data_IF_730475295552
#
_entry.id   IF_730475295552
#
_cell.length_a   1.000
_cell.length_b   1.000
_cell.length_c   1.000
_cell.angle_alpha   90.00
_cell.angle_beta   90.00
_cell.angle_gamma   90.00
#
_symmetry.space_group_name_H-M   'P 1'
#
loop_
_entity.id
_entity.type
_entity.pdbx_description
1 polymer ?
#
# COMPACT_ATOMS: atom_id res chain seq x y z
N UNK A 1 19.72 -0.18 22.29
CA UNK A 1 18.55 -0.84 21.88
C UNK A 1 18.55 -0.47 20.34
N UNK A 2 18.71 -0.58 19.40
CA UNK A 2 18.31 -0.06 17.82
C UNK A 2 16.73 -0.39 17.93
N UNK A 3 16.41 1.09 18.03
CA UNK A 3 14.47 1.08 18.42
C UNK A 3 13.96 -0.22 17.00
N UNK A 4 13.28 -0.37 17.14
CA UNK A 4 12.33 -1.30 15.97
C UNK A 4 10.59 -0.74 15.74
N UNK A 5 10.03 -1.11 14.92
CA UNK A 5 8.40 -1.32 15.32
C UNK A 5 8.19 -2.86 14.79
N UNK A 6 7.29 -3.51 15.32
CA UNK A 6 6.88 -4.70 15.64
C UNK A 6 5.74 -5.00 14.28
N UNK A 7 5.84 -5.86 13.67
CA UNK A 7 4.66 -6.11 13.04
C UNK A 7 4.07 -7.50 12.44
N UNK A 8 3.52 -7.60 11.24
CA UNK A 8 2.71 -9.10 11.20
C UNK A 8 2.94 -9.08 9.39
N UNK A 9 2.85 -10.18 8.91
CA UNK A 9 2.70 -10.35 7.72
C UNK A 9 1.86 -10.99 7.70
N UNK A 10 0.47 -11.26 6.41
CA UNK A 10 -0.64 -12.00 7.04
C UNK A 10 -1.33 -11.80 5.22
N UNK A 11 -1.52 -12.61 4.74
CA UNK A 11 -3.09 -13.59 3.57
C UNK A 11 -4.16 -13.96 3.51
N UNK A 12 -4.60 -14.81 3.35
CA UNK A 12 -5.76 -15.33 3.40
C UNK A 12 -5.56 -16.74 3.97
N UNK A 13 -4.49 -17.25 3.99
CA UNK A 13 -3.98 -18.19 5.27
C UNK A 13 -4.60 -18.00 6.78
N UNK A 14 -4.47 -16.96 7.19
CA UNK A 14 -5.13 -15.87 8.51
C UNK A 14 -6.46 -16.05 8.77
N UNK A 15 -7.18 -16.00 7.65
CA UNK A 15 -8.72 -15.63 7.25
C UNK A 15 -9.30 -14.18 7.87
N UNK A 16 -10.30 -14.31 8.82
CA UNK A 16 -10.68 -13.36 9.05
C UNK A 16 -9.95 -12.43 10.37
N UNK A 17 -9.31 -11.44 10.59
CA UNK A 17 -8.40 -10.87 11.58
C UNK A 17 -8.96 -10.01 12.44
N UNK A 18 -8.84 -10.00 13.40
CA UNK A 18 -9.60 -8.69 14.38
C UNK A 18 -8.30 -7.71 15.10
N UNK A 19 -8.71 -6.93 13.63
CA UNK A 19 -7.03 -6.28 13.33
C UNK A 19 -7.30 -5.03 14.87
N UNK A 20 -8.39 -4.80 15.54
CA UNK A 20 -8.37 -3.94 16.93
C UNK A 20 -7.60 -4.74 17.79
N UNK A 21 -7.67 -6.15 18.20
CA UNK A 21 -6.84 -7.16 18.75
C UNK A 21 -5.51 -6.84 18.44
N UNK A 22 -5.26 -7.08 17.21
CA UNK A 22 -3.80 -6.84 16.86
C UNK A 22 -3.15 -5.71 16.91
N UNK A 23 -3.66 -4.86 16.88
CA UNK A 23 -3.25 -3.38 17.25
C UNK A 23 -2.80 -3.51 18.80
N UNK A 24 -4.12 -3.72 20.26
CA UNK A 24 -3.61 -3.83 21.15
C UNK A 24 -2.93 -4.87 21.10
N UNK A 25 -2.52 -5.50 20.48
CA UNK A 25 -1.38 -6.84 20.98
C UNK A 25 0.17 -6.29 20.60
N UNK A 26 0.21 -4.77 20.67
CA UNK A 26 1.48 -3.96 20.53
C UNK A 26 2.22 -3.91 18.70
N UNK A 27 0.85 -5.14 18.09
CA UNK A 27 1.52 -4.50 16.34
C UNK A 27 1.27 -2.82 15.74
N UNK A 28 2.10 -2.76 15.12
CA UNK A 28 2.50 -1.34 14.42
C UNK A 28 2.38 -1.22 12.85
N UNK A 29 2.54 -2.37 12.64
CA UNK A 29 2.56 -2.17 10.76
C UNK A 29 1.97 -3.68 10.36
N UNK A 30 1.46 -3.93 9.33
CA UNK A 30 0.99 -5.19 8.78
C UNK A 30 1.62 -5.05 7.34
N UNK A 31 2.31 -6.17 6.86
CA UNK A 31 2.37 -6.52 5.26
C UNK A 31 0.77 -7.64 4.95
N UNK A 32 0.65 -7.27 3.80
CA UNK A 32 -0.73 -7.77 3.14
C UNK A 32 -0.13 -8.08 1.91
N UNK A 33 -0.79 -9.99 1.89
CA UNK A 33 -0.41 -10.24 0.55
C UNK A 33 -1.36 -9.67 -0.46
N UNK A 34 -1.22 -9.34 -1.62
CA UNK A 34 -1.69 -8.97 -2.57
C UNK A 34 -2.35 -10.07 -3.79
N UNK A 35 -1.33 -10.79 -3.80
CA UNK A 35 -1.52 -11.86 -4.48
C UNK A 35 -0.59 -13.19 -4.67
N UNK A 36 -0.50 -13.88 -5.71
CA UNK A 36 0.63 -14.83 -6.55
C UNK A 36 0.47 -15.27 -7.37
N UNK A 37 1.50 -15.88 -8.65
CA UNK A 37 0.98 -16.07 -9.44
C UNK A 37 2.00 -17.57 -9.31
N UNK A 38 0.89 -18.63 -9.78
CA UNK A 38 1.63 -19.75 -9.74
C UNK A 38 1.03 -20.55 -11.02
N UNK A 39 1.13 -22.37 -10.80
CA UNK A 39 0.71 -23.06 -12.27
C UNK A 39 -0.44 -23.09 -12.29
N UNK A 40 -1.70 -22.58 -11.66
CA UNK A 40 -3.01 -22.05 -11.55
C UNK A 40 -3.39 -20.55 -11.96
N UNK A 41 -2.14 -20.06 -13.09
CA UNK A 41 -1.95 -18.57 -12.86
C UNK A 41 -2.06 -17.54 -11.70
N UNK A 42 -2.38 -16.42 -12.23
CA UNK A 42 -2.11 -14.97 -11.43
C UNK A 42 -3.85 -14.53 -10.53
N UNK A 43 -3.75 -14.97 -9.23
CA UNK A 43 -4.53 -14.91 -8.46
C UNK A 43 -4.44 -13.81 -7.41
N UNK A 44 -5.78 -12.58 -7.22
CA UNK A 44 -5.84 -11.75 -6.00
C UNK A 44 -6.07 -12.71 -4.70
N UNK A 45 -5.41 -11.63 -3.78
CA UNK A 45 -5.58 -12.63 -2.23
C UNK A 45 -6.99 -12.32 -1.72
N UNK A 46 -7.97 -13.01 -1.78
CA UNK A 46 -9.55 -12.64 -1.12
C UNK A 46 -9.54 -11.85 -0.28
N UNK A 47 -8.57 -11.60 0.61
CA UNK A 47 -8.56 -11.01 1.90
C UNK A 47 -8.13 -9.51 1.78
N UNK A 48 -6.94 -9.32 0.46
CA UNK A 48 -6.03 -8.07 0.29
C UNK A 48 -6.94 -6.76 1.12
N UNK A 49 -8.34 -6.50 0.27
CA UNK A 49 -8.84 -5.32 0.88
C UNK A 49 -9.15 -4.93 2.37
N UNK A 50 -10.00 -6.37 2.75
CA UNK A 50 -10.18 -6.58 4.04
C UNK A 50 -9.17 -6.19 5.05
N UNK A 51 -7.80 -6.64 4.71
CA UNK A 51 -7.08 -6.73 5.51
C UNK A 51 -6.43 -5.40 5.82
N UNK A 52 -6.57 -4.57 4.38
CA UNK A 52 -5.67 -3.36 4.26
C UNK A 52 -7.05 -2.34 5.43
N UNK A 53 -7.88 -2.45 4.82
CA UNK A 53 -8.88 -1.89 5.24
C UNK A 53 -9.24 -1.29 6.72
N UNK A 54 -9.38 -3.18 7.36
CA UNK A 54 -9.44 -3.27 9.03
C UNK A 54 -8.23 -2.70 9.30
N UNK A 55 -6.86 -2.98 8.95
CA UNK A 55 -5.17 -2.65 9.53
C UNK A 55 -5.70 -1.37 9.67
N UNK A 56 -5.89 -0.21 8.70
CA UNK A 56 -5.70 0.98 8.69
C UNK A 56 -6.81 1.49 9.73
N UNK A 57 -8.06 1.06 9.96
CA UNK A 57 -9.05 1.34 10.74
C UNK A 57 -8.56 1.20 12.29
N UNK A 58 -8.05 0.11 12.28
CA UNK A 58 -7.24 -0.09 13.75
C UNK A 58 -5.58 0.69 13.98
N UNK A 59 -5.42 1.47 13.20
CA UNK A 59 -4.38 2.24 13.35
C UNK A 59 -3.11 1.86 12.87
N UNK A 60 -2.97 0.76 12.50
CA UNK A 60 -1.75 0.27 11.74
C UNK A 60 -1.19 0.63 10.54
N UNK A 61 -0.26 0.35 10.17
CA UNK A 61 0.64 1.20 8.90
C UNK A 61 0.48 -0.11 8.17
N UNK A 62 0.59 0.11 7.01
CA UNK A 62 0.24 -1.28 5.86
C UNK A 62 1.24 -1.05 4.87
N UNK A 63 1.76 -2.15 4.29
CA UNK A 63 2.68 -2.24 3.06
C UNK A 63 2.15 -3.55 2.64
N UNK A 64 2.66 -3.80 1.36
CA UNK A 64 1.97 -5.17 0.55
C UNK A 64 2.48 -5.81 0.00
N UNK A 65 2.98 -7.47 -0.76
CA UNK A 65 3.78 -8.03 -0.84
C UNK A 65 2.84 -9.07 -2.00
N UNK A 66 3.82 -9.61 -3.17
CA UNK A 66 2.74 -10.69 -3.89
C UNK A 66 4.20 -11.50 -4.23
N UNK A 67 3.92 -13.03 -4.04
CA UNK A 67 4.42 -13.95 -4.13
C UNK A 67 5.01 -14.66 -5.80
N UNK A 68 6.20 -14.14 -6.21
CA UNK A 68 6.08 -14.43 -7.80
C UNK A 68 6.36 -15.86 -8.00
N UNK A 69 5.97 -16.09 -9.06
CA UNK A 69 6.60 -17.05 -10.07
C UNK A 69 7.19 -16.88 -11.32
N UNK A 70 7.11 -15.51 -11.69
CA UNK A 70 7.45 -15.59 -12.51
C UNK A 70 9.36 -15.28 -13.03
N UNK A 71 9.16 -16.61 -14.64
CA UNK A 71 10.67 -16.69 -15.46
C UNK A 71 11.12 -15.95 -16.35
N UNK A 72 10.11 -14.91 -16.47
CA UNK A 72 10.68 -13.65 -18.03
C UNK A 72 9.87 -12.57 -17.61
N UNK A 73 10.50 -11.67 -18.22
CA UNK A 73 10.07 -9.78 -17.90
C UNK A 73 9.09 -9.61 -18.21
N UNK A 74 8.33 -10.46 -19.36
CA UNK A 74 6.90 -10.43 -19.66
C UNK A 74 5.96 -11.71 -18.88
N UNK A 75 6.11 -12.12 -17.64
CA UNK A 75 5.44 -12.86 -16.69
C UNK A 75 5.62 -11.66 -15.59
N UNK A 76 6.83 -11.03 -15.34
CA UNK A 76 6.78 -10.27 -14.36
C UNK A 76 5.87 -8.57 -14.74
N UNK A 77 6.08 -8.35 -15.81
CA UNK A 77 4.59 -7.43 -15.95
C UNK A 77 3.85 -7.71 -15.98
N UNK A 78 3.38 -9.14 -16.60
CA UNK A 78 1.84 -9.30 -15.86
C UNK A 78 1.61 -9.80 -14.85
N UNK A 79 2.16 -9.98 -14.11
CA UNK A 79 1.85 -9.92 -12.71
C UNK A 79 2.07 -8.95 -11.89
N UNK A 80 2.86 -7.89 -12.18
CA UNK A 80 2.98 -6.16 -12.04
C UNK A 80 1.14 -5.29 -12.44
N UNK A 81 0.76 -5.46 -13.52
CA UNK A 81 -0.18 -5.06 -14.37
C UNK A 81 -1.62 -5.35 -13.59
N UNK A 82 -1.63 -6.81 -12.74
CA UNK A 82 -2.56 -7.22 -12.16
C UNK A 82 -2.59 -6.79 -10.82
N UNK A 83 -1.61 -6.56 -10.10
CA UNK A 83 -1.31 -6.18 -8.62
C UNK A 83 -1.68 -4.77 -8.60
N UNK A 84 -0.92 -4.22 -9.23
CA UNK A 84 -1.01 -2.91 -9.42
C UNK A 84 -2.58 -1.61 -9.65
N UNK A 85 -3.20 -2.81 -10.44
CA UNK A 85 -4.46 -2.69 -10.67
C UNK A 85 -5.54 -2.65 -9.15
N UNK A 86 -5.27 -3.90 -9.03
CA UNK A 86 -5.70 -4.07 -7.23
C UNK A 86 -5.29 -2.83 -6.45
N UNK A 87 -3.82 -2.50 -6.33
CA UNK A 87 -3.76 -1.72 -5.37
C UNK A 87 -3.87 -0.14 -5.75
N UNK A 88 -4.60 -0.07 -6.96
CA UNK A 88 -4.90 1.36 -7.46
C UNK A 88 -5.67 2.29 -6.00
N UNK A 89 -4.84 3.68 -5.87
CA UNK A 89 -6.22 4.28 -5.06
C UNK A 89 -5.37 4.09 -3.43
N UNK A 90 -5.02 2.72 -2.83
CA UNK A 90 -4.39 2.31 -1.66
C UNK A 90 -3.05 2.45 -1.36
N UNK A 91 -3.34 3.62 -0.01
CA UNK A 91 -2.14 4.45 0.94
C UNK A 91 -1.70 3.30 1.54
N UNK A 92 -0.22 3.23 1.29
CA UNK A 92 0.41 2.37 1.73
C UNK A 92 1.80 3.12 2.39
N UNK A 93 2.07 2.42 3.80
CA UNK A 93 3.05 3.59 4.57
C UNK A 93 4.40 2.22 4.95
N UNK A 94 4.54 1.39 4.00
CA UNK A 94 5.01 0.41 3.70
C UNK A 94 5.67 -0.15 2.47
N UNK A 95 6.48 -0.31 2.10
CA UNK A 95 6.80 -0.67 0.89
C UNK A 95 5.78 -1.82 0.47
N UNK A 96 5.91 -1.76 -0.99
CA UNK A 96 5.57 -3.13 -1.61
C UNK A 96 6.93 -4.24 -2.11
N UNK A 97 6.46 -5.47 -1.12
CA UNK A 97 7.71 -6.63 -1.53
C UNK A 97 7.56 -7.42 -2.91
N UNK A 98 8.69 -7.34 -3.48
CA UNK A 98 8.65 -8.45 -4.56
C UNK A 98 9.11 -9.98 -3.61
N UNK A 99 8.18 -11.05 -3.23
CA UNK A 99 8.67 -12.21 -2.83
C UNK A 99 8.98 -13.18 -3.02
N UNK A 100 10.33 -13.58 -3.13
CA UNK A 100 11.15 -14.34 -4.34
C UNK A 100 11.69 -15.36 -3.43
N UNK A 101 11.29 -16.43 -3.27
CA UNK A 101 11.84 -17.75 -2.46
C UNK A 101 11.16 -18.79 -3.34
N UNK A 102 10.67 -18.75 -4.48
CA UNK A 102 10.17 -20.29 -4.62
C UNK A 102 11.24 -21.05 -5.97
N UNK A 103 11.29 -22.46 -5.11
CA UNK A 103 12.06 -23.35 -5.84
C UNK A 103 12.43 -23.74 -7.55
N UNK A 104 11.03 -23.21 -7.66
CA UNK A 104 10.89 -23.34 -9.17
C UNK A 104 11.87 -22.50 -9.91
N UNK A 105 12.25 -21.36 -8.97
CA UNK A 105 13.21 -19.82 -9.88
C UNK A 105 14.54 -20.01 -9.94
N UNK A 106 15.10 -21.42 -8.90
CA UNK A 106 16.78 -21.38 -8.70
C UNK A 106 17.08 -21.99 -9.97
N UNK A 107 16.40 -22.23 -10.93
CA UNK A 107 17.06 -23.31 -12.65
C UNK A 107 17.19 -22.27 -13.27
N UNK A 108 16.38 -20.99 -13.02
CA UNK A 108 16.95 -19.70 -13.75
C UNK A 108 18.27 -19.09 -13.46
N UNK A 109 19.10 -19.75 -12.55
CA UNK A 109 20.67 -18.99 -12.29
C UNK A 109 20.23 -17.54 -11.82
N UNK A 110 21.44 -17.29 -10.40
CA UNK A 110 21.65 -16.24 -9.88
C UNK A 110 21.60 -14.88 -10.77
N UNK A 111 22.30 -14.64 -12.01
CA UNK A 111 22.51 -13.66 -12.78
C UNK A 111 20.63 -13.19 -13.33
N UNK A 112 20.52 -14.07 -13.57
CA UNK A 112 18.89 -13.87 -14.16
C UNK A 112 17.68 -13.82 -13.71
N UNK A 113 17.92 -14.70 -12.32
CA UNK A 113 16.85 -14.14 -11.19
C UNK A 113 17.19 -12.98 -10.69
N UNK A 114 17.88 -12.46 -10.01
CA UNK A 114 18.30 -11.25 -9.77
C UNK A 114 18.07 -10.27 -11.04
N UNK A 115 18.24 -10.17 -12.05
CA UNK A 115 17.63 -9.60 -12.94
C UNK A 115 16.25 -9.65 -13.27
N UNK A 116 15.42 -10.19 -12.98
CA UNK A 116 13.77 -10.13 -12.67
C UNK A 116 13.14 -9.72 -11.74
N UNK A 117 14.02 -9.94 -10.61
CA UNK A 117 13.39 -9.39 -9.25
C UNK A 117 13.73 -7.92 -9.51
N UNK A 118 15.20 -7.41 -9.91
CA UNK A 118 15.53 -5.63 -10.14
C UNK A 118 14.09 -5.19 -11.08
N UNK A 119 14.20 -6.08 -12.58
CA UNK A 119 12.97 -5.43 -13.00
C UNK A 119 11.78 -4.91 -12.66
N UNK A 120 11.45 -6.01 -11.75
CA UNK A 120 10.12 -5.98 -10.82
C UNK A 120 10.23 -4.87 -9.99
N UNK A 121 11.02 -4.67 -9.74
CA UNK A 121 11.46 -3.11 -8.78
C UNK A 121 11.36 -1.95 -9.14
N UNK A 122 12.01 -1.99 -10.56
CA UNK A 122 12.48 -0.76 -11.36
C UNK A 122 10.72 -0.63 -12.08
N UNK A 123 9.88 -1.56 -12.66
CA UNK A 123 8.27 -0.91 -12.54
C UNK A 123 7.80 -0.51 -11.60
N UNK A 124 8.04 -1.29 -10.31
CA UNK A 124 7.06 -0.71 -9.01
C UNK A 124 7.59 1.09 -9.32
N UNK A 125 9.16 1.21 -9.26
CA UNK A 125 9.53 2.56 -8.73
C UNK A 125 9.16 3.29 -10.03
N UNK A 126 9.02 2.79 -11.42
CA UNK A 126 8.30 3.81 -12.64
C UNK A 126 6.77 4.42 -12.24
N UNK A 127 5.95 3.06 -11.57
CA UNK A 127 4.61 3.58 -11.54
C UNK A 127 4.08 4.29 -10.12
N UNK A 128 5.31 4.45 -9.44
CA UNK A 128 5.09 5.67 -8.36
C UNK A 128 4.54 4.49 -7.13
N UNK A 129 5.56 3.33 -6.77
CA UNK A 129 5.26 2.62 -5.73
C UNK A 129 6.63 2.12 -5.14
N UNK A 130 7.25 2.53 -4.03
CA UNK A 130 7.97 2.21 -3.35
C UNK A 130 8.29 0.83 -2.72
N UNK A 131 9.23 0.25 -4.34
CA UNK A 131 9.83 -0.97 -3.60
C UNK A 131 10.14 -1.60 -2.82
N UNK A 132 10.58 -3.06 -2.66
CA UNK A 132 11.38 -3.92 -1.88
C UNK A 132 11.67 -5.62 -2.48
N UNK A 133 12.09 -6.14 -1.95
CA UNK A 133 12.05 -7.36 -2.09
C UNK A 133 12.17 -8.36 -1.01
N UNK A 134 11.50 -9.55 -0.81
CA UNK A 134 11.86 -10.29 0.26
C UNK A 134 12.31 -11.78 0.08
N UNK A 135 13.04 -12.29 0.60
CA UNK A 135 13.50 -14.16 0.73
C UNK A 135 14.07 -14.32 2.12
N UNK A 136 14.55 -15.64 2.38
CA UNK A 136 14.78 -16.11 3.47
C UNK A 136 16.63 -15.85 3.00
N UNK A 137 17.19 -15.76 4.08
CA UNK A 137 18.87 -16.27 4.10
C UNK A 137 19.59 -17.28 3.58
N UNK A 138 18.91 -18.43 3.25
CA UNK A 138 19.84 -19.22 2.61
C UNK A 138 19.23 -19.20 1.24
N UNK A 139 18.52 -18.99 0.87
CA UNK A 139 18.14 -18.60 -0.48
C UNK A 139 18.68 -17.02 -1.30
N UNK A 140 18.63 -15.90 -0.72
CA UNK A 140 19.55 -14.82 -0.92
C UNK A 140 20.57 -15.30 -1.19
N UNK A 141 21.65 -15.95 -0.40
CA UNK A 141 22.89 -16.42 -0.38
C UNK A 141 22.85 -17.10 -1.46
N UNK A 142 22.25 -18.05 -2.19
CA UNK A 142 22.61 -19.07 -2.65
C UNK A 142 22.08 -18.81 -4.29
N UNK A 143 20.91 -17.57 -4.57
CA UNK A 143 20.31 -18.00 -5.45
C UNK A 143 20.38 -16.41 -6.07
N UNK A 144 20.85 -15.21 -5.31
CA UNK A 144 20.34 -13.93 -5.52
C UNK A 144 21.70 -13.28 -5.13
N UNK A 145 22.15 -11.78 -6.07
CA UNK A 145 22.73 -11.05 -6.13
C UNK A 145 22.71 -9.81 -5.38
N UNK A 146 22.65 -9.59 -3.56
CA UNK A 146 21.84 -8.64 -3.00
C UNK A 146 22.86 -7.57 -3.44
N UNK A 147 24.63 -7.11 -3.47
CA UNK A 147 25.00 -6.55 -4.18
C UNK A 147 24.16 -5.71 -5.36
N UNK A 148 24.16 -6.78 -6.01
CA UNK A 148 22.84 -5.44 -7.69
C UNK A 148 21.62 -5.15 -7.06
N UNK A 149 21.43 -5.44 -5.80
CA UNK A 149 19.71 -5.35 -4.96
C UNK A 149 19.57 -4.43 -3.99
N UNK A 150 20.93 -3.38 -4.06
CA UNK A 150 21.31 -3.01 -2.59
C UNK A 150 20.68 -1.43 -2.33
N UNK A 151 20.19 -1.04 -3.66
CA UNK A 151 19.36 0.03 -3.87
C UNK A 151 18.11 0.05 -3.23
N UNK A 152 17.39 -0.95 -2.84
CA UNK A 152 16.64 -1.50 -2.42
C UNK A 152 16.29 -1.96 -0.87
N UNK A 153 15.00 -1.85 -0.45
CA UNK A 153 15.30 -1.95 0.99
C UNK A 153 14.53 -4.13 0.87
N UNK A 154 15.60 -4.47 1.78
CA UNK A 154 15.76 -5.81 1.97
C UNK A 154 14.35 -6.62 3.21
N UNK A 155 13.74 -7.22 3.49
CA UNK A 155 13.27 -7.63 4.11
C UNK A 155 13.64 -9.18 4.27
N UNK A 156 14.57 -9.70 4.84
CA UNK A 156 14.85 -11.19 5.38
C UNK A 156 14.18 -11.74 6.25
N UNK A 157 14.01 -12.65 5.68
CA UNK A 157 13.05 -14.30 6.82
C UNK A 157 14.36 -15.06 7.27
N UNK A 158 14.35 -15.12 8.41
CA UNK A 158 15.47 -16.01 9.27
C UNK A 158 14.50 -16.41 10.61
N UNK A 159 14.70 -18.08 11.10
CA UNK A 159 13.48 -17.99 12.00
C UNK A 159 14.05 -18.60 13.02
N UNK A 160 15.91 -18.25 13.23
CA UNK A 160 16.67 -18.81 14.07
C UNK A 160 16.70 -17.20 15.00
N UNK A 161 17.19 -17.76 16.42
CA UNK A 161 17.40 -16.84 17.81
C UNK A 161 17.92 -15.59 17.05
N UNK A 162 18.70 -15.31 16.61
CA UNK A 162 19.38 -14.26 15.99
C UNK A 162 19.61 -14.33 14.17
N UNK A 163 19.46 -13.50 13.81
CA UNK A 163 19.26 -13.13 12.37
C UNK A 163 21.32 -14.01 11.93
N UNK A 164 21.16 -14.58 11.01
CA UNK A 164 22.22 -15.06 10.53
C UNK A 164 22.20 -14.21 9.00
N UNK A 165 21.51 -13.70 8.64
CA UNK A 165 21.74 -13.11 7.19
C UNK A 165 22.45 -11.52 7.80
N UNK A 166 24.01 -11.74 7.01
CA UNK A 166 25.22 -10.45 7.09
C UNK A 166 25.36 -9.48 6.60
N UNK A 167 24.28 -9.32 5.66
CA UNK A 167 24.14 -8.14 4.77
C UNK A 167 23.66 -7.40 5.04
N UNK A 168 23.00 -6.08 4.32
CA UNK A 168 22.43 -4.83 4.82
C UNK A 168 20.88 -5.47 4.67
N UNK A 169 19.83 -4.90 5.70
CA UNK A 169 18.50 -5.53 5.31
C UNK A 169 17.81 -4.18 6.15
N UNK A 170 16.46 -4.28 6.33
CA UNK A 170 15.84 -3.25 6.64
C UNK A 170 14.53 -4.05 7.72
N UNK A 171 13.94 -4.72 7.24
CA UNK A 171 13.08 -5.51 7.81
C UNK A 171 13.79 -7.05 8.60
N UNK A 172 12.89 -7.47 9.44
CA UNK A 172 13.21 -9.12 9.84
C UNK A 172 12.06 -9.84 10.17
N UNK A 173 11.91 -10.98 9.15
CA UNK A 173 10.62 -11.97 9.77
C UNK A 173 11.58 -13.19 10.62
N UNK A 174 11.40 -12.99 11.58
CA UNK A 174 12.13 -13.81 13.15
C UNK A 174 10.89 -14.86 12.78
N UNK A 175 9.72 -15.05 13.02
CA UNK A 175 9.08 -16.39 13.30
C UNK A 175 7.98 -16.32 11.92
N UNK A 176 7.85 -17.40 11.42
CA UNK A 176 6.70 -18.34 10.83
C UNK A 176 5.49 -19.03 11.16
N UNK A 177 5.63 -18.76 12.90
CA UNK A 177 4.64 -19.38 13.55
C UNK A 177 4.10 -18.81 14.88
N UNK A 178 4.58 -17.77 15.17
CA UNK A 178 3.79 -16.62 16.23
C UNK A 178 2.44 -16.64 16.83
N UNK A 179 2.00 -16.39 17.80
CA UNK A 179 0.59 -16.14 17.96
C UNK A 179 0.56 -14.96 18.33
N UNK A 180 -0.53 -14.03 17.79
CA UNK A 180 -0.85 -12.44 18.03
C UNK A 180 -2.77 -12.98 17.88
N UNK A 181 -2.64 -11.67 19.21
CA UNK A 181 -4.30 -11.64 19.42
C UNK A 181 -4.38 -11.23 18.35
N UNK A 182 -6.48 -11.33 18.21
CA UNK A 182 -7.08 -11.60 16.64
C UNK A 182 -6.94 -12.23 15.50
N UNK A 183 -5.81 -13.15 15.81
CA UNK A 183 -5.22 -13.78 14.43
C UNK A 183 -5.62 -15.89 15.06
N UNK A 184 -6.05 -15.94 14.40
CA UNK A 184 -6.65 -17.74 14.83
C UNK A 184 -5.71 -18.65 13.96
N UNK A 185 -4.89 -19.06 14.40
CA UNK A 185 -3.40 -20.08 14.15
C UNK A 185 -2.04 -19.29 13.81
N UNK A 186 -1.34 -19.97 13.41
CA UNK A 186 -0.03 -19.07 13.44
C UNK A 186 -0.11 -17.81 12.40
N UNK A 187 0.98 -17.10 13.16
CA UNK A 187 1.38 -15.73 12.14
C UNK A 187 2.49 -15.45 11.69
N UNK A 188 3.26 -14.66 10.88
CA UNK A 188 4.14 -14.21 10.94
C UNK A 188 5.03 -12.73 11.53
N UNK A 189 5.82 -13.00 11.89
CA UNK A 189 6.37 -12.07 13.31
C UNK A 189 7.26 -11.33 12.69
N UNK A 190 7.27 -9.60 12.94
CA UNK A 190 8.18 -9.13 12.21
C UNK A 190 9.00 -7.95 12.79
N UNK A 191 9.69 -7.39 12.48
CA UNK A 191 10.84 -6.27 12.90
C UNK A 191 11.12 -5.35 12.09
N UNK A 192 10.86 -3.97 11.66
CA UNK A 192 11.06 -3.11 10.87
C UNK A 192 11.93 -2.36 11.72
N UNK A 193 13.20 -2.19 11.01
CA UNK A 193 14.31 -1.10 11.71
C UNK A 193 14.20 0.01 10.61
N UNK A 194 13.80 0.45 10.14
CA UNK A 194 13.30 1.53 9.18
C UNK A 194 12.23 1.81 9.51
N UNK A 195 11.79 3.43 9.63
CA UNK A 195 10.72 4.54 9.02
C UNK A 195 10.71 4.82 7.82
N UNK A 196 9.72 3.76 6.91
CA UNK A 196 9.50 4.12 5.37
C UNK A 196 9.15 5.39 5.14
N UNK A 197 8.07 5.70 6.20
CA UNK A 197 7.03 6.69 5.50
C UNK A 197 7.30 7.98 5.45
N UNK A 198 8.73 8.61 5.91
CA UNK A 198 9.15 9.84 5.42
C UNK A 198 9.82 9.62 4.11
N UNK A 199 9.71 8.69 3.77
CA UNK A 199 11.02 8.47 2.48
C UNK A 199 9.92 8.25 1.34
N UNK A 200 8.60 7.66 1.56
CA UNK A 200 7.94 7.05 0.55
C UNK A 200 6.93 8.24 1.04
N UNK A 201 6.60 9.13 1.68
CA UNK A 201 5.49 10.72 1.06
C UNK A 201 6.61 11.67 0.47
N UNK A 202 8.11 11.86 0.68
CA UNK A 202 8.85 13.12 -0.34
C UNK A 202 9.59 12.62 -0.91
N UNK A 203 9.29 10.88 -1.61
CA UNK A 203 9.02 10.82 -3.04
C UNK A 203 7.78 10.64 -3.66
N UNK A 204 6.46 11.30 -2.78
CA UNK A 204 5.16 11.19 -4.04
C UNK A 204 4.93 9.30 -4.20
N UNK A 205 5.26 8.85 -3.07
CA UNK A 205 5.03 7.04 -3.49
C UNK A 205 3.84 6.58 -2.76
N UNK A 206 3.64 5.50 -2.84
CA UNK A 206 2.53 4.53 -2.37
C UNK A 206 1.45 5.11 -2.22
N UNK A 207 0.80 6.63 -2.88
CA UNK A 207 -0.68 7.14 -2.68
C UNK A 207 -0.55 7.95 -1.42
N UNK A 208 0.98 7.71 -0.38
CA UNK A 208 1.40 8.94 0.74
C UNK A 208 2.17 10.22 0.26
N UNK A 209 1.77 10.43 -0.79
CA UNK A 209 2.23 12.16 -0.82
C UNK A 209 1.63 13.06 -0.21
N UNK A 210 2.77 13.94 0.07
CA UNK A 210 2.26 14.72 1.04
C UNK A 210 0.81 15.38 1.03
N UNK A 211 0.21 14.95 1.92
CA UNK A 211 -1.16 15.27 2.06
C UNK A 211 -1.96 15.18 0.58
N UNK A 212 -2.13 14.33 -0.14
CA UNK A 212 -3.20 14.76 -0.78
C UNK A 212 -2.86 15.18 -2.02
N UNK A 213 -3.96 15.55 -3.33
CA UNK A 213 -3.35 16.23 -4.71
C UNK A 213 -3.44 17.70 -3.90
N UNK A 214 -2.13 17.91 -4.88
CA UNK A 214 -2.01 19.99 -4.59
C UNK A 214 -3.65 20.53 -4.82
N UNK A 215 -3.44 21.08 -3.29
CA UNK A 215 -4.55 22.13 -3.44
C UNK A 215 -4.35 23.74 -3.80
N UNK A 216 -5.01 24.17 -4.42
CA UNK A 216 -5.23 25.62 -4.93
C UNK A 216 -6.27 25.98 -3.86
N UNK A 217 -6.25 26.73 -2.50
CA UNK A 217 -7.23 27.56 -2.11
C UNK A 217 -7.87 28.27 -2.82
N UNK A 218 -9.73 28.34 -3.15
CA UNK A 218 -10.24 29.01 -4.42
C UNK A 218 -11.06 29.77 -3.19
N UNK A 219 -11.60 31.21 -3.52
CA UNK A 219 -12.83 31.84 -3.24
C UNK A 219 -13.62 32.07 -4.19
N UNK A 220 -14.73 32.00 -4.52
CA UNK A 220 -16.22 32.42 -4.89
C UNK A 220 -16.88 30.97 -5.95
N UNK A 221 -16.40 30.01 -5.33
CA UNK A 221 -16.41 28.58 -5.97
C UNK A 221 -17.73 28.20 -5.09
N UNK A 222 -18.82 27.78 -5.23
CA UNK A 222 -19.89 26.20 -5.19
C UNK A 222 -19.71 25.30 -5.81
N UNK A 223 -19.73 24.18 -4.87
CA UNK A 223 -20.37 22.90 -5.10
C UNK A 223 -21.16 22.53 -5.76
N UNK A 224 -22.14 22.42 -6.66
CA UNK A 224 -23.84 22.21 -6.71
C UNK A 224 -23.74 20.37 -6.88
N UNK A 225 -24.41 19.89 -5.80
CA UNK A 225 -24.82 19.10 -5.94
C UNK A 225 -26.20 18.68 -6.47
N UNK A 226 -26.80 18.27 -7.29
CA UNK A 226 -27.51 17.43 -7.83
C UNK A 226 -28.00 16.31 -8.37
N UNK A 227 -27.50 15.80 -7.55
CA UNK A 227 -27.59 13.75 -7.75
C UNK A 227 -27.18 12.76 -6.10
N UNK A 228 -28.38 12.69 -5.32
CA UNK A 228 -28.42 12.38 -4.23
C UNK A 228 -26.84 10.99 -3.59
N UNK A 229 -26.73 11.06 -4.78
CA UNK A 229 -25.56 9.47 -5.26
C UNK A 229 -23.96 10.20 -5.05
N UNK A 230 -23.95 11.82 -4.41
CA UNK A 230 -22.71 12.24 -4.32
C UNK A 230 -21.57 12.41 -3.63
N UNK A 231 -20.86 11.44 -3.19
CA UNK A 231 -20.17 11.15 -2.26
C UNK A 231 -19.42 12.10 -1.59
N UNK A 232 -19.12 11.91 -0.03
CA UNK A 232 -17.98 13.16 0.20
C UNK A 232 -16.82 12.12 1.43
N UNK A 233 -15.59 12.61 1.46
CA UNK A 233 -14.82 11.95 2.06
C UNK A 233 -13.75 12.61 2.79
N UNK A 234 -13.14 11.84 3.48
CA UNK A 234 -12.03 12.74 4.68
C UNK A 234 -10.80 13.06 3.69
N UNK A 235 -10.55 12.63 2.83
CA UNK A 235 -9.18 12.47 2.13
C UNK A 235 -9.50 12.43 0.41
N UNK A 236 -8.77 13.20 -0.48
CA UNK A 236 -9.16 12.97 -2.12
C UNK A 236 -8.79 10.96 -2.62
N UNK A 237 -9.45 10.25 -1.76
CA UNK A 237 -9.51 8.76 -1.72
C UNK A 237 -10.74 8.24 -1.75
N UNK A 238 -11.46 7.68 -2.74
CA UNK A 238 -12.88 7.36 -3.12
C UNK A 238 -12.92 5.63 -1.62
N UNK A 239 -11.93 5.38 -1.58
CA UNK A 239 -12.25 4.47 -0.67
C UNK A 239 -12.31 4.97 1.09
N UNK A 240 -12.37 6.40 1.09
CA UNK A 240 -12.49 7.00 2.40
C UNK A 240 -14.39 7.49 2.53
N UNK A 241 -14.94 6.65 1.98
CA UNK A 241 -16.64 7.43 1.89
C UNK A 241 -16.77 7.66 3.16
N UNK A 242 -17.46 9.15 3.88
CA UNK A 242 -17.89 9.45 4.87
C UNK A 242 -19.24 8.98 4.55
N UNK A 243 -20.18 9.73 3.73
CA UNK A 243 -21.16 9.30 3.45
C UNK A 243 -21.80 10.27 2.16
N UNK A 244 -22.67 10.64 1.85
CA UNK A 244 -23.44 11.03 0.46
C UNK A 244 -24.08 12.43 0.94
N UNK A 245 -24.02 12.95 0.53
CA UNK A 245 -24.31 14.37 0.37
C UNK A 245 -25.77 15.26 -0.22
N UNK A 246 -26.18 15.87 0.98
CA UNK A 246 -27.90 16.68 0.34
C UNK A 246 -27.46 16.94 -1.04
N UNK A 247 -29.05 17.28 -1.74
CA UNK A 247 -28.73 18.09 -3.04
C UNK A 247 -28.65 19.29 -2.09
N UNK A 248 -27.90 19.88 -2.90
CA UNK A 248 -27.58 21.30 -2.86
C UNK A 248 -26.01 22.30 -3.11
N UNK A 249 -26.13 23.08 -2.56
CA UNK A 249 -24.86 24.24 -2.97
C UNK A 249 -23.63 24.58 -1.33
N UNK A 250 -22.91 24.17 -1.60
CA UNK A 250 -21.22 23.56 -0.81
C UNK A 250 -20.25 24.62 -1.25
N UNK A 251 -19.47 25.77 -0.05
CA UNK A 251 -18.86 26.38 -0.15
C UNK A 251 -17.37 25.37 -0.63
N UNK A 252 -16.72 25.47 -1.85
CA UNK A 252 -15.53 25.22 -2.05
C UNK A 252 -14.33 25.90 -1.50
N UNK A 253 -13.74 25.33 -0.81
CA UNK A 253 -12.21 26.06 -0.10
C UNK A 253 -11.32 25.60 -0.74
N UNK A 254 -11.13 24.79 -2.16
CA UNK A 254 -10.20 24.84 -2.45
C UNK A 254 -10.53 23.23 -3.61
N UNK A 255 -9.25 23.78 -4.44
CA UNK A 255 -9.77 22.84 -6.16
C UNK A 255 -7.96 22.20 -6.40
N UNK A 256 -8.11 20.71 -6.73
CA UNK A 256 -6.49 20.26 -7.39
C UNK A 256 -6.42 20.72 -8.54
N UNK A 257 -5.43 21.15 -8.50
CA UNK A 257 -4.34 21.65 -9.38
C UNK A 257 -4.42 20.79 -10.48
N UNK A 258 -4.30 19.77 -10.52
CA UNK A 258 -3.99 18.29 -11.54
C UNK A 258 -5.23 17.20 -10.98
N UNK A 259 -5.23 16.64 -11.82
CA UNK A 259 -6.27 15.36 -11.67
C UNK A 259 -5.91 14.33 -10.92
N UNK A 260 -6.26 13.71 -9.31
CA UNK A 260 -5.58 13.06 -9.01
C UNK A 260 -6.52 11.64 -8.83
N UNK A 261 -6.41 10.51 -9.58
CA UNK A 261 -6.98 9.48 -9.16
C UNK A 261 -8.00 9.71 -10.74
N UNK A 262 -7.48 9.92 -11.86
CA UNK A 262 -8.12 10.17 -12.37
C UNK A 262 -9.44 11.71 -12.38
N UNK A 263 -9.69 12.19 -11.50
CA UNK A 263 -10.72 12.90 -11.21
C UNK A 263 -10.18 14.75 -10.44
N UNK A 264 -10.94 15.30 -11.04
CA UNK A 264 -10.59 16.89 -10.11
C UNK A 264 -11.29 16.83 -8.87
N UNK A 265 -10.46 17.40 -7.86
CA UNK A 265 -11.33 17.05 -6.45
C UNK A 265 -11.54 18.35 -6.10
N UNK A 266 -12.76 18.70 -5.02
CA UNK A 266 -12.71 20.10 -4.43
C UNK A 266 -12.69 19.64 -3.17
N UNK A 267 -12.49 20.22 -1.99
CA UNK A 267 -12.56 20.06 -0.97
C UNK A 267 -13.31 21.76 -0.30
N UNK A 268 -14.15 21.37 0.45
CA UNK A 268 -15.73 22.18 1.12
C UNK A 268 -16.20 21.90 1.69
N UNK A 269 -16.68 22.73 2.85
CA UNK A 269 -17.16 22.95 3.86
C UNK A 269 -18.58 22.21 4.45
N UNK A 270 -19.08 21.20 5.18
CA UNK A 270 -20.40 20.52 5.26
C UNK A 270 -20.08 20.62 6.97
N UNK A 271 -21.35 20.93 7.52
CA UNK A 271 -21.25 20.44 8.87
C UNK A 271 -20.41 21.65 9.74
N UNK A 272 -19.59 22.42 9.63
CA UNK A 272 -18.27 22.80 10.24
C UNK A 272 -17.08 22.35 10.06
N UNK A 273 -17.17 20.85 9.11
CA UNK A 273 -15.74 20.16 9.00
C UNK A 273 -15.66 20.97 7.50
N UNK A 274 -14.62 20.05 6.93
CA UNK A 274 -14.03 20.07 5.91
C UNK A 274 -13.68 18.70 5.42
N UNK A 275 -14.19 18.98 4.11
CA UNK A 275 -14.29 17.12 3.08
C UNK A 275 -13.91 17.80 1.52
N UNK A 276 -13.18 16.34 0.78
CA UNK A 276 -13.61 16.19 -0.10
C UNK A 276 -14.17 15.45 -0.97
N UNK A 277 -14.51 15.75 -2.16
CA UNK A 277 -15.26 15.14 -3.02
C UNK A 277 -14.84 15.42 -4.44
N UNK A 278 -15.09 14.07 -5.11
CA UNK A 278 -14.95 14.13 -6.69
C UNK A 278 -15.71 14.88 -8.05
N UNK A 279 -15.01 15.75 -8.55
CA UNK A 279 -16.11 16.19 -9.13
C UNK A 279 -16.68 15.15 -10.70
N UNK A 280 -17.89 15.44 -10.56
CA UNK A 280 -18.93 13.94 -11.57
C UNK A 280 -19.51 14.92 -11.95
N UNK A 281 -19.77 15.29 -13.29
CA UNK A 281 -20.85 15.79 -13.99
C UNK A 281 -21.70 15.38 -14.07
N UNK A 282 -22.17 13.81 -13.74
CA UNK A 282 -23.40 13.17 -13.52
C UNK A 282 -24.14 13.39 -12.09
N UNK A 283 -23.15 13.80 -11.13
CA UNK A 283 -23.41 14.11 -9.91
C UNK A 283 -23.20 15.40 -9.24
N UNK A 284 -22.94 16.07 -9.57
CA UNK A 284 -22.24 17.26 -9.16
C UNK A 284 -21.21 17.99 -9.97
N UNK A 285 -21.09 19.22 -10.03
CA UNK A 285 -19.99 19.92 -10.70
C UNK A 285 -19.62 21.54 -10.08
N UNK A 286 -18.69 21.83 -10.04
CA UNK A 286 -18.11 23.29 -9.24
C UNK A 286 -18.44 24.32 -10.15
N UNK A 287 -18.92 25.76 -9.98
CA UNK A 287 -19.92 26.77 -10.51
C UNK A 287 -19.40 27.71 -9.58
N UNK A 288 -18.57 29.07 -10.64
CA UNK A 288 -18.32 30.21 -9.15
C UNK A 288 -19.91 30.92 -9.29
N UNK A 289 -19.62 31.65 -7.80
CA UNK A 289 -20.22 32.30 -7.49
C UNK A 289 -19.53 33.31 -6.67
N UNK A 290 -20.69 34.43 -6.33
CA UNK A 290 -20.26 35.81 -5.93
C UNK A 290 -20.26 35.83 -5.27
N UNK A 291 -20.72 35.22 -4.03
CA UNK A 291 -20.58 34.62 -2.99
C UNK A 291 -19.29 35.05 -2.17
N UNK A 292 -19.50 35.55 -0.76
CA UNK A 292 -18.03 35.65 -0.11
C UNK A 292 -18.67 34.38 0.82
N UNK A 293 -17.61 33.47 0.30
CA UNK A 293 -17.99 32.26 1.62
C UNK A 293 -17.17 32.35 3.17
N UNK A 294 -17.41 33.29 3.84
CA UNK A 294 -16.67 33.46 4.81
C UNK A 294 -16.99 32.51 6.11
#
# INVERSE_FOLDING_TARGET
MALFQNGIDVSRYQGSVNWSQVAAAGKQFAIVRVGSSNSGGLYVDPYFLQNVTGAHSAGLRVGAYYYTYARTRAAVASELTTFLNVMEGIKLEYPVFVDVEDASLTSLGRAELTSLVRYAMDILYQRKWYAGWYSYTNYINSYLNAGALADYPLWVADYRASLGYNGAYTMWQYSGSGTVSGISGACDLNRSYKDFLPEIQAGGYNNCGADGPSVQKVDGYKLVVFNARCEYFYTANLNDVVGYLPLGSYCVTGQTTAKYNGYDWVTFKYQGEEYWTAVLGDRNRVEKCECNCG
#
